data_IF_302647363094
#
_entry.id   IF_302647363094
#
_cell.length_a   1.000
_cell.length_b   1.000
_cell.length_c   1.000
_cell.angle_alpha   90.00
_cell.angle_beta   90.00
_cell.angle_gamma   90.00
#
_symmetry.space_group_name_H-M   'P 1'
#
loop_
_entity.id
_entity.type
_entity.pdbx_description
1 polymer ?
#
# COMPACT_ATOMS: atom_id res chain seq x y z
N UNK A 1 6.12 21.65 17.09
CA UNK A 1 4.45 21.12 16.50
C UNK A 1 5.17 19.79 16.57
N UNK A 2 3.35 19.05 17.09
CA UNK A 2 3.24 17.83 16.84
C UNK A 2 2.75 17.40 15.29
N UNK A 3 3.84 16.14 14.85
CA UNK A 3 3.72 15.76 13.72
C UNK A 3 2.36 15.08 13.81
N UNK A 4 1.40 14.77 12.51
CA UNK A 4 0.23 14.17 12.56
C UNK A 4 0.33 13.11 11.21
N UNK A 5 -0.41 11.84 11.44
CA UNK A 5 -0.53 11.19 10.12
C UNK A 5 -1.54 11.71 9.09
N UNK A 6 -1.19 12.07 7.37
CA UNK A 6 -2.33 12.28 7.23
C UNK A 6 -2.44 11.25 6.28
N UNK A 7 -3.80 11.14 5.90
CA UNK A 7 -3.91 9.71 4.37
C UNK A 7 -3.91 10.75 3.28
N UNK A 8 -3.34 10.51 2.34
CA UNK A 8 -3.76 10.77 0.87
C UNK A 8 -4.06 10.08 0.13
N UNK A 9 -5.52 10.05 -0.27
CA UNK A 9 -6.54 9.49 -1.12
C UNK A 9 -6.12 9.73 -2.66
N UNK A 10 -6.45 8.55 -3.14
CA UNK A 10 -6.88 8.83 -4.89
C UNK A 10 -7.95 8.80 -5.32
N UNK A 11 -7.98 10.05 -6.18
CA UNK A 11 -9.53 10.46 -6.84
C UNK A 11 -9.60 9.30 -8.08
N UNK A 12 -10.57 8.79 -8.18
CA UNK A 12 -11.13 7.55 -8.84
C UNK A 12 -10.99 8.25 -10.24
N UNK A 13 -9.98 8.18 -11.25
CA UNK A 13 -9.95 8.56 -12.87
C UNK A 13 -11.23 8.12 -13.67
N UNK A 14 -11.84 8.94 -14.67
CA UNK A 14 -12.78 9.17 -15.50
C UNK A 14 -12.73 7.86 -16.08
N UNK A 15 -11.83 7.07 -16.71
CA UNK A 15 -11.45 5.88 -17.31
C UNK A 15 -11.43 4.77 -16.55
N UNK A 16 -11.62 5.58 -15.57
CA UNK A 16 -11.51 3.46 -14.49
C UNK A 16 -12.64 2.51 -15.33
N UNK A 17 -11.76 1.30 -15.11
CA UNK A 17 -12.49 0.08 -15.66
C UNK A 17 -12.06 -1.06 -14.98
N UNK A 18 -12.62 -2.59 -15.61
CA UNK A 18 -12.26 -3.44 -15.34
C UNK A 18 -11.58 -4.72 -16.15
N UNK A 19 -10.01 -4.59 -16.58
CA UNK A 19 -9.82 -5.36 -17.76
C UNK A 19 -8.91 -6.22 -17.82
N UNK A 20 -8.57 -6.90 -16.21
CA UNK A 20 -7.94 -7.83 -15.81
C UNK A 20 -6.58 -7.99 -16.45
N UNK A 21 -5.84 -6.94 -16.09
CA UNK A 21 -4.71 -6.67 -16.19
C UNK A 21 -3.14 -6.56 -14.40
N UNK A 22 -3.86 -7.67 -14.22
CA UNK A 22 -2.58 -7.90 -13.10
C UNK A 22 -2.73 -8.89 -12.48
N UNK A 23 -1.81 -9.65 -13.49
CA UNK A 23 -1.50 -11.06 -12.75
C UNK A 23 -1.20 -11.31 -11.29
N UNK A 24 -1.87 -12.56 -10.52
CA UNK A 24 -1.36 -12.41 -8.91
C UNK A 24 -2.72 -11.38 -8.47
N UNK A 25 -3.57 -10.62 -9.38
CA UNK A 25 -4.26 -9.93 -8.32
C UNK A 25 -5.64 -10.73 -8.61
N UNK A 26 -6.28 -11.87 -8.18
CA UNK A 26 -7.76 -12.42 -7.93
C UNK A 26 -8.87 -11.21 -8.91
N UNK A 27 -8.84 -10.30 -7.80
CA UNK A 27 -10.25 -9.85 -7.96
C UNK A 27 -10.41 -8.32 -9.28
N UNK A 28 -9.19 -8.51 -9.79
CA UNK A 28 -8.86 -7.70 -11.17
C UNK A 28 -9.44 -8.94 -12.16
N UNK A 29 -8.65 -10.42 -12.08
CA UNK A 29 -8.89 -11.36 -13.19
C UNK A 29 -10.41 -11.59 -12.87
N UNK A 30 -11.01 -11.73 -11.88
CA UNK A 30 -12.58 -12.29 -11.59
C UNK A 30 -12.99 -11.25 -12.00
N UNK A 31 -13.12 -9.92 -12.17
CA UNK A 31 -13.90 -9.15 -13.30
C UNK A 31 -13.64 -8.47 -14.12
N UNK A 32 -12.77 -9.39 -14.79
CA UNK A 32 -12.43 -8.93 -16.04
C UNK A 32 -13.45 -8.73 -17.00
N UNK A 33 -13.77 -7.31 -18.06
CA UNK A 33 -14.47 -7.45 -18.82
C UNK A 33 -16.31 -6.98 -18.13
N UNK A 34 -16.32 -6.45 -17.18
CA UNK A 34 -17.47 -6.44 -16.35
C UNK A 34 -17.40 -4.94 -16.44
N UNK A 35 -19.27 -4.32 -16.92
CA UNK A 35 -18.99 -2.99 -16.77
C UNK A 35 -18.58 -2.12 -15.66
N UNK A 36 -18.00 -1.33 -15.74
CA UNK A 36 -17.44 0.02 -14.71
C UNK A 36 -18.61 1.30 -14.43
N UNK A 37 -18.14 1.50 -13.33
CA UNK A 37 -19.23 3.13 -12.98
C UNK A 37 -18.19 3.59 -12.45
N UNK A 38 -17.26 4.55 -13.35
CA UNK A 38 -16.37 5.94 -12.73
C UNK A 38 -16.97 6.72 -11.86
N UNK A 39 -17.87 7.08 -12.02
CA UNK A 39 -18.45 8.42 -11.34
C UNK A 39 -19.45 7.78 -10.12
N UNK A 40 -19.36 6.63 -9.92
CA UNK A 40 -19.85 6.08 -8.72
C UNK A 40 -18.55 5.46 -7.84
N UNK A 41 -17.52 5.56 -8.24
CA UNK A 41 -16.21 4.20 -8.11
C UNK A 41 -15.44 5.61 -7.27
N UNK A 42 -15.59 6.69 -7.86
CA UNK A 42 -15.23 8.46 -7.13
C UNK A 42 -15.78 9.05 -6.23
N UNK A 43 -17.40 8.66 -6.00
CA UNK A 43 -18.35 9.34 -5.25
C UNK A 43 -17.83 8.11 -4.35
N UNK A 44 -17.85 7.16 -4.12
CA UNK A 44 -17.59 6.00 -2.56
C UNK A 44 -16.20 6.52 -2.34
N UNK A 45 -14.84 6.60 -2.83
CA UNK A 45 -13.75 7.56 -2.32
C UNK A 45 -13.86 8.40 -2.11
N UNK A 46 -14.88 9.32 -2.27
CA UNK A 46 -14.71 10.88 -2.08
C UNK A 46 -15.91 10.80 -0.05
N UNK A 47 -16.95 9.86 -0.17
CA UNK A 47 -17.65 9.17 0.86
C UNK A 47 -16.55 8.61 1.98
N UNK A 48 -15.25 7.72 1.63
CA UNK A 48 -14.38 7.77 2.62
C UNK A 48 -13.51 8.82 3.24
N UNK A 49 -12.70 9.62 2.43
CA UNK A 49 -12.43 10.72 2.58
C UNK A 49 -12.84 11.60 3.10
N UNK A 50 -14.18 11.36 3.20
CA UNK A 50 -15.11 12.67 3.82
C UNK A 50 -15.25 11.87 5.68
N UNK A 51 -15.81 10.41 5.53
CA UNK A 51 -15.50 10.19 6.52
C UNK A 51 -14.04 10.23 7.97
N UNK A 52 -13.00 10.20 6.82
CA UNK A 52 -11.95 10.27 7.85
C UNK A 52 -11.23 11.56 8.03
N UNK A 53 -11.43 12.49 7.06
CA UNK A 53 -11.46 13.90 7.46
C UNK A 53 -12.62 14.09 8.65
N UNK A 54 -13.44 14.13 9.12
CA UNK A 54 -14.63 13.95 10.09
C UNK A 54 -13.81 13.25 11.36
N UNK A 55 -13.31 12.13 11.37
CA UNK A 55 -12.61 11.51 12.44
C UNK A 55 -11.10 12.09 12.69
N UNK A 56 -10.29 12.68 11.86
CA UNK A 56 -8.85 13.18 12.02
C UNK A 56 -8.67 14.35 11.55
N UNK A 57 -9.97 15.14 11.13
CA UNK A 57 -9.25 16.54 10.93
C UNK A 57 -8.40 16.51 9.97
N UNK A 58 -7.84 16.11 9.18
CA UNK A 58 -6.80 16.03 8.37
C UNK A 58 -7.10 14.95 7.34
N UNK A 59 -7.14 15.44 5.94
CA UNK A 59 -7.29 14.45 4.70
C UNK A 59 -6.52 15.07 3.73
N UNK A 60 -5.60 14.58 2.64
CA UNK A 60 -4.93 14.69 1.99
C UNK A 60 -5.82 13.87 0.41
N UNK A 61 -5.16 14.63 -0.91
CA UNK A 61 -5.50 13.11 -1.76
C UNK A 61 -4.76 13.82 -2.84
N UNK A 62 -4.45 12.84 -4.05
CA UNK A 62 -4.20 12.61 -5.25
C UNK A 62 -5.10 13.06 -6.72
N UNK A 63 -5.01 13.80 -7.88
CA UNK A 63 -5.47 13.94 -8.98
C UNK A 63 -5.06 12.22 -9.78
N UNK A 64 -6.40 12.14 -10.43
CA UNK A 64 -5.96 11.15 -11.33
C UNK A 64 -5.62 11.26 -12.31
N UNK A 65 -4.25 10.59 -12.63
CA UNK A 65 -3.41 10.88 -14.03
C UNK A 65 -3.63 10.54 -15.23
N UNK A 66 -3.60 11.99 -16.57
CA UNK A 66 -3.64 11.76 -17.43
C UNK A 66 -4.04 10.34 -18.38
N UNK A 67 -5.37 10.10 -18.80
CA UNK A 67 -5.92 8.70 -19.24
C UNK A 67 -7.07 9.46 -20.81
N UNK A 68 -6.23 8.65 -21.60
CA UNK A 68 -5.19 7.36 -22.23
C UNK A 68 -3.83 8.03 -22.24
N UNK A 69 -2.99 7.57 -21.48
CA UNK A 69 -1.17 7.83 -21.80
C UNK A 69 -0.99 7.60 -23.52
N UNK A 70 -1.10 8.82 -24.19
CA UNK A 70 -0.49 8.64 -25.53
C UNK A 70 0.48 8.53 -25.72
N UNK A 71 1.79 8.62 -24.79
CA UNK A 71 3.12 7.96 -25.10
C UNK A 71 3.04 6.37 -24.78
N UNK A 72 2.34 6.00 -24.17
CA UNK A 72 2.53 4.30 -23.99
C UNK A 72 1.60 3.98 -24.53
N UNK A 73 0.80 4.32 -25.82
CA UNK A 73 0.05 3.52 -26.96
C UNK A 73 1.03 3.94 -28.17
N UNK A 74 1.87 5.30 -28.04
CA UNK A 74 2.97 4.79 -29.60
C UNK A 74 3.84 3.98 -29.00
N UNK A 75 4.39 3.78 -27.86
CA UNK A 75 5.62 3.15 -27.55
C UNK A 75 4.99 1.44 -27.46
N UNK A 76 3.69 1.17 -27.67
CA UNK A 76 3.04 -0.68 -27.36
C UNK A 76 2.91 -0.52 -29.12
N UNK A 77 2.95 0.59 -30.21
CA UNK A 77 2.54 0.63 -30.99
C UNK A 77 1.33 0.01 -31.50
N UNK A 78 0.25 0.62 -30.84
CA UNK A 78 -1.39 0.24 -31.76
C UNK A 78 -1.56 0.59 -32.76
N UNK A 79 -2.14 -0.60 -33.46
CA UNK A 79 -3.00 -0.26 -34.52
C UNK A 79 -4.44 -0.62 -34.69
N UNK A 80 -4.92 -1.30 -33.54
CA UNK A 80 -5.77 -1.95 -33.02
C UNK A 80 -5.96 -3.46 -33.67
N UNK A 81 -5.09 -4.59 -33.97
CA UNK A 81 -5.33 -5.66 -34.28
C UNK A 81 -4.20 -6.44 -32.56
N UNK A 82 -3.67 -5.38 -31.90
CA UNK A 82 -3.75 -6.00 -30.32
C UNK A 82 -4.71 -6.74 -29.69
N UNK A 83 -4.25 -7.32 -28.70
CA UNK A 83 -5.06 -8.38 -27.57
C UNK A 83 -6.01 -6.92 -27.04
N UNK A 84 -6.69 -7.24 -26.38
CA UNK A 84 -8.05 -5.89 -25.71
C UNK A 84 -6.86 -5.50 -24.39
N UNK A 85 -6.25 -6.23 -23.51
CA UNK A 85 -5.76 -6.27 -22.53
C UNK A 85 -4.09 -5.42 -22.58
N UNK A 86 -4.00 -5.04 -23.75
CA UNK A 86 -2.57 -4.28 -24.51
C UNK A 86 -3.37 -3.08 -25.22
N UNK A 87 -4.88 -3.15 -25.54
CA UNK A 87 -5.48 -1.71 -25.53
C UNK A 87 -5.51 -0.91 -24.60
N UNK A 88 -6.47 -1.57 -23.88
CA UNK A 88 -6.67 -1.00 -22.21
C UNK A 88 -5.49 -0.43 -21.03
N UNK A 89 -4.58 -1.47 -21.65
CA UNK A 89 -2.97 -0.27 -20.61
C UNK A 89 -3.58 1.14 -19.90
N UNK A 90 -3.32 1.81 -21.93
CA UNK A 90 -2.74 3.44 -21.35
C UNK A 90 -4.36 3.75 -20.60
N UNK A 91 -5.24 2.85 -20.42
CA UNK A 91 -6.25 3.70 -19.80
C UNK A 91 -6.84 3.36 -18.42
N UNK A 92 -6.00 2.52 -17.97
CA UNK A 92 -6.13 2.29 -16.90
C UNK A 92 -5.97 3.29 -15.65
N UNK A 93 -7.15 3.44 -14.96
CA UNK A 93 -7.50 4.39 -13.51
C UNK A 93 -6.84 3.77 -12.66
N UNK A 94 -5.37 2.65 -12.53
CA UNK A 94 -4.55 2.46 -11.12
C UNK A 94 -3.86 3.41 -10.64
N UNK A 95 -3.89 4.48 -10.98
CA UNK A 95 -3.19 5.52 -10.23
C UNK A 95 -3.50 5.73 -8.83
N UNK A 96 -5.39 5.72 -8.59
CA UNK A 96 -6.36 5.66 -7.66
C UNK A 96 -5.97 5.12 -6.23
N UNK A 97 -5.11 3.80 -6.49
CA UNK A 97 -4.39 3.03 -5.25
C UNK A 97 -3.05 4.11 -5.02
N UNK A 98 -3.34 5.01 -4.23
CA UNK A 98 -2.24 5.44 -3.79
C UNK A 98 -1.27 4.94 -2.32
N UNK A 99 -1.64 4.09 -1.91
CA UNK A 99 -0.03 3.00 -1.27
C UNK A 99 0.44 2.48 -2.17
N UNK A 100 0.37 2.45 -3.42
CA UNK A 100 1.79 2.29 -4.50
C UNK A 100 2.09 3.41 -5.27
N UNK A 101 1.87 4.69 -4.72
CA UNK A 101 2.49 5.92 -5.34
C UNK A 101 3.35 5.88 -4.99
N UNK A 102 4.25 5.67 -3.44
CA UNK A 102 5.71 6.65 -3.00
C UNK A 102 5.59 5.94 -1.91
N UNK A 103 6.86 5.33 -1.15
CA UNK A 103 7.33 5.38 0.05
C UNK A 103 8.01 6.40 0.39
N UNK A 104 7.03 6.48 1.91
CA UNK A 104 7.36 8.02 2.28
C UNK A 104 8.41 7.32 3.76
N UNK A 105 9.14 8.38 3.93
CA UNK A 105 9.64 8.08 5.47
C UNK A 105 9.55 9.04 6.25
N UNK A 106 9.01 10.14 7.31
CA UNK A 106 8.54 11.64 7.83
C UNK A 106 9.89 12.08 8.20
N UNK A 107 10.24 13.12 8.87
CA UNK A 107 11.43 14.06 9.14
C UNK A 107 11.93 13.02 10.64
N UNK A 108 11.08 12.33 11.45
CA UNK A 108 12.25 11.81 12.24
C UNK A 108 12.84 10.60 12.31
N UNK A 109 12.53 10.13 11.47
CA UNK A 109 13.24 8.89 11.09
C UNK A 109 14.50 9.29 9.59
N UNK A 110 14.85 10.33 9.45
CA UNK A 110 15.65 10.45 8.46
C UNK A 110 16.61 11.21 8.75
N UNK A 111 18.17 11.08 8.25
CA UNK A 111 19.02 11.62 8.74
C UNK A 111 18.96 13.47 8.72
N UNK A 112 18.65 14.17 7.91
CA UNK A 112 18.18 15.60 7.67
C UNK A 112 17.10 15.89 8.04
N UNK A 113 16.35 15.17 8.92
CA UNK A 113 15.12 15.93 9.39
C UNK A 113 13.92 16.34 7.96
N UNK A 114 14.46 16.04 7.26
CA UNK A 114 13.31 15.96 5.87
C UNK A 114 12.24 15.27 5.85
N UNK A 115 11.15 14.99 5.44
CA UNK A 115 10.20 14.25 5.09
C UNK A 115 10.14 13.43 3.63
N UNK A 116 10.98 12.46 3.60
CA UNK A 116 11.10 11.97 2.44
C UNK A 116 10.58 10.79 1.44
N UNK A 117 10.39 11.17 -0.05
CA UNK A 117 9.32 10.60 -0.73
C UNK A 117 10.10 10.28 -1.80
N UNK A 118 9.62 8.92 -2.31
CA UNK A 118 10.07 8.02 -3.67
C UNK A 118 9.36 7.54 -4.36
N UNK A 119 8.81 7.71 -5.71
CA UNK A 119 7.85 6.98 -6.02
C UNK A 119 8.34 5.85 -6.80
N UNK A 120 6.98 4.97 -6.64
CA UNK A 120 7.10 3.79 -6.90
C UNK A 120 7.20 3.33 -8.16
N UNK A 121 8.02 2.66 -9.26
CA UNK A 121 8.42 2.79 -10.43
C UNK A 121 7.24 1.47 -11.07
N UNK A 122 6.46 0.94 -9.59
CA UNK A 122 5.77 0.00 -10.35
C UNK A 122 6.02 -0.91 -11.30
N UNK A 123 7.26 -1.27 -12.24
CA UNK A 123 7.41 -2.05 -13.58
C UNK A 123 6.87 -3.36 -13.39
N UNK A 124 6.74 -4.34 -12.68
CA UNK A 124 6.04 -5.38 -12.55
C UNK A 124 4.65 -5.73 -13.83
N UNK A 125 3.97 -4.24 -13.24
CA UNK A 125 2.36 -3.94 -14.34
C UNK A 125 2.73 -3.11 -15.17
N UNK A 126 2.85 -3.89 -16.39
CA UNK A 126 2.89 -2.42 -17.63
C UNK A 126 1.76 -1.01 -17.63
N UNK A 127 0.48 -1.34 -17.30
CA UNK A 127 -0.28 -0.23 -16.90
C UNK A 127 -0.11 0.83 -15.46
N UNK A 128 0.36 -0.03 -15.20
CA UNK A 128 1.05 0.68 -13.81
C UNK A 128 2.37 1.28 -14.08
N UNK A 129 3.38 0.74 -14.46
CA UNK A 129 4.87 1.46 -14.68
C UNK A 129 4.88 2.46 -15.23
N UNK A 130 3.72 3.14 -16.09
CA UNK A 130 3.09 4.26 -16.82
C UNK A 130 3.38 5.58 -15.28
N UNK A 131 2.91 4.81 -14.39
CA UNK A 131 2.13 6.15 -13.38
C UNK A 131 3.27 7.08 -12.94
N UNK A 132 4.54 6.27 -13.02
CA UNK A 132 5.71 7.15 -11.73
C UNK A 132 5.86 8.60 -12.36
N UNK A 133 6.16 8.76 -13.53
CA UNK A 133 6.77 10.23 -13.78
C UNK A 133 5.77 11.25 -13.73
N UNK A 134 4.16 10.94 -13.92
CA UNK A 134 3.44 11.37 -13.58
C UNK A 134 2.84 12.00 -12.13
N UNK A 135 2.97 11.15 -11.27
CA UNK A 135 2.93 10.70 -9.73
C UNK A 135 4.24 11.55 -9.10
N UNK A 136 5.49 11.26 -9.43
CA UNK A 136 6.59 12.02 -9.13
C UNK A 136 6.33 13.83 -9.51
N UNK A 137 5.77 14.22 -10.65
CA UNK A 137 5.45 15.76 -10.63
C UNK A 137 4.23 15.82 -9.72
N UNK A 138 3.12 15.04 -9.81
CA UNK A 138 2.16 15.78 -8.40
C UNK A 138 2.91 15.64 -7.14
N UNK A 139 3.91 14.54 -6.68
CA UNK A 139 4.56 15.08 -5.18
C UNK A 139 5.23 15.84 -5.01
N UNK A 140 5.93 16.58 -6.21
CA UNK A 140 6.86 17.99 -6.61
C UNK A 140 5.39 19.33 -6.42
N UNK A 141 4.60 18.90 -6.60
CA UNK A 141 3.78 19.81 -6.29
C UNK A 141 3.21 20.01 -5.08
N UNK A 142 2.92 18.64 -4.62
CA UNK A 142 2.09 18.78 -3.07
C UNK A 142 3.08 19.04 -1.72
N UNK A 143 4.44 18.77 -2.05
CA UNK A 143 5.54 18.97 -1.46
C UNK A 143 6.43 19.56 -1.95
N UNK A 144 6.24 20.45 -2.28
CA UNK A 144 7.27 21.37 -3.16
C UNK A 144 8.09 22.25 -2.40
N UNK A 145 7.74 22.40 -1.19
CA UNK A 145 8.66 23.23 0.28
C UNK A 145 9.97 22.39 0.48
N UNK A 146 11.03 22.36 -0.27
CA UNK A 146 12.45 21.69 -0.35
C UNK A 146 13.45 21.87 1.21
N UNK A 147 12.79 22.49 1.75
CA UNK A 147 13.24 22.99 3.43
C UNK A 147 12.40 21.50 4.49
N UNK A 148 11.49 20.89 3.96
CA UNK A 148 10.63 19.82 4.62
C UNK A 148 10.68 18.78 4.16
N UNK A 149 10.68 19.06 2.55
CA UNK A 149 10.37 17.39 1.83
C UNK A 149 11.30 17.09 0.80
N UNK A 150 12.00 16.05 1.23
CA UNK A 150 12.72 15.79 -0.60
C UNK A 150 12.07 14.68 -1.15
N UNK A 151 12.08 15.35 -2.89
CA UNK A 151 11.63 14.17 -3.55
C UNK A 151 12.43 13.26 -4.37
N UNK A 152 12.51 12.14 -4.52
CA UNK A 152 13.75 11.14 -4.91
C UNK A 152 12.87 10.86 -6.53
N UNK A 153 13.95 10.15 -7.97
CA UNK A 153 13.79 9.77 -8.55
C UNK A 153 13.34 7.93 -8.13
N UNK A 154 12.78 7.41 -9.14
CA UNK A 154 11.67 5.98 -8.77
C UNK A 154 13.26 5.35 -8.79
N UNK A 155 13.29 4.00 -8.46
CA UNK A 155 14.22 3.35 -8.35
C UNK A 155 14.52 2.58 -9.78
N UNK A 156 15.68 2.28 -10.17
CA UNK A 156 16.13 1.46 -11.15
C UNK A 156 15.08 0.72 -11.89
N UNK A 157 14.28 0.31 -12.85
CA UNK A 157 13.44 -0.41 -13.11
C UNK A 157 13.65 -2.12 -13.29
N UNK A 158 15.14 -2.27 -13.02
CA UNK A 158 15.66 -3.57 -13.14
C UNK A 158 15.02 -4.48 -11.39
N UNK A 159 14.46 -3.39 -10.46
CA UNK A 159 14.10 -3.75 -9.01
C UNK A 159 12.97 -3.13 -9.14
N UNK A 160 11.94 -3.89 -9.18
CA UNK A 160 10.21 -3.85 -9.33
C UNK A 160 9.84 -2.95 -7.56
N UNK A 161 9.64 -1.93 -7.84
CA UNK A 161 8.98 -1.14 -6.57
C UNK A 161 7.33 -0.96 -6.34
N UNK A 162 6.55 -1.30 -5.44
CA UNK A 162 5.20 -0.92 -5.27
C UNK A 162 4.83 -0.26 -4.10
N UNK A 163 6.07 0.31 -3.37
CA UNK A 163 5.93 1.58 -3.14
C UNK A 163 5.28 0.87 -1.36
N UNK A 164 4.41 2.29 -0.91
CA UNK A 164 4.26 2.24 0.94
C UNK A 164 3.07 1.08 0.60
N UNK A 165 2.80 0.12 0.00
CA UNK A 165 1.76 -1.16 0.06
C UNK A 165 2.65 -2.46 0.40
N UNK A 166 4.04 -1.91 0.65
CA UNK A 166 4.78 -2.97 0.99
C UNK A 166 5.64 -2.15 2.25
N UNK A 167 5.36 -0.92 2.83
CA UNK A 167 6.31 -0.54 3.69
C UNK A 167 5.23 -0.66 5.09
N UNK A 168 5.65 -0.85 6.11
CA UNK A 168 5.10 0.04 7.67
C UNK A 168 5.97 0.62 8.46
N UNK A 169 5.17 1.41 9.28
CA UNK A 169 6.06 2.16 10.29
C UNK A 169 5.33 1.72 12.03
N UNK A 170 6.26 1.51 12.46
CA UNK A 170 5.81 1.70 13.76
C UNK A 170 6.81 2.83 15.23
N UNK A 171 5.65 3.03 15.91
CA UNK A 171 6.46 4.34 16.32
C UNK A 171 5.43 4.20 17.79
N UNK A 172 6.44 4.98 18.74
CA UNK A 172 4.93 5.30 20.44
C UNK A 172 4.47 6.57 19.60
N UNK A 173 4.45 7.56 19.14
CA UNK A 173 3.85 8.75 18.27
C UNK A 173 3.81 8.61 16.90
N UNK A 174 3.23 9.38 16.36
CA UNK A 174 3.57 9.38 15.11
C UNK A 174 5.12 10.80 14.82
N UNK A 175 4.91 11.71 15.77
CA UNK A 175 6.01 12.81 16.22
C UNK A 175 7.37 11.92 16.45
N UNK A 176 7.21 10.67 16.99
CA UNK A 176 8.44 10.11 17.93
C UNK A 176 9.21 9.69 16.39
N UNK A 177 10.80 9.24 16.39
CA UNK A 177 11.35 8.35 15.75
C UNK A 177 10.57 7.30 15.89
N UNK A 178 10.36 6.51 14.46
CA UNK A 178 9.83 4.98 14.30
C UNK A 178 10.80 3.73 13.30
N UNK A 179 10.27 3.03 13.55
CA UNK A 179 11.21 1.72 13.20
C UNK A 179 10.07 1.44 11.37
N UNK A 180 11.34 1.69 10.65
CA UNK A 180 10.49 1.73 8.92
C UNK A 180 11.16 -0.18 9.08
N UNK A 181 10.12 -0.76 8.44
CA UNK A 181 9.83 -2.07 7.89
C UNK A 181 9.06 -2.29 6.51
N UNK A 182 10.14 -2.64 6.05
CA UNK A 182 10.14 -3.14 4.62
C UNK A 182 9.84 -4.12 4.30
N UNK A 183 8.72 -4.92 3.57
CA UNK A 183 8.41 -6.13 3.39
C UNK A 183 8.80 -6.37 2.01
N UNK A 184 9.65 -7.33 1.13
CA UNK A 184 9.37 -7.77 -0.15
C UNK A 184 9.35 -9.52 -0.32
N UNK A 185 8.82 -9.70 -1.85
CA UNK A 185 8.85 -11.07 -2.10
C UNK A 185 10.45 -11.84 -2.53
N UNK A 186 10.46 -13.05 -3.02
CA UNK A 186 11.26 -13.28 -3.44
C UNK A 186 11.01 -14.48 -4.95
N UNK A 187 11.28 -14.14 -6.18
CA UNK A 187 11.15 -15.36 -7.01
C UNK A 187 11.50 -16.24 -7.18
N UNK A 188 10.29 -17.34 -8.07
CA UNK A 188 10.46 -18.31 -8.10
C UNK A 188 9.02 -19.13 -7.50
N UNK A 189 8.23 -18.08 -6.90
CA UNK A 189 6.47 -18.72 -6.52
C UNK A 189 6.01 -18.83 -7.65
N UNK A 190 4.57 -18.86 -7.74
CA UNK A 190 3.51 -19.33 -8.74
C UNK A 190 3.21 -17.63 -9.40
N UNK A 191 3.17 -16.53 -8.44
CA UNK A 191 2.92 -14.96 -8.95
C UNK A 191 4.32 -14.30 -9.16
N UNK A 192 4.40 -13.56 -9.59
CA UNK A 192 5.52 -12.52 -9.63
C UNK A 192 5.75 -11.79 -8.37
N UNK A 193 6.85 -12.07 -7.80
CA UNK A 193 7.16 -11.20 -6.57
C UNK A 193 7.35 -9.57 -7.10
N UNK A 194 6.67 -8.53 -6.78
CA UNK A 194 6.68 -7.46 -7.24
C UNK A 194 7.44 -6.48 -6.84
N UNK A 195 7.55 -6.60 -5.33
CA UNK A 195 8.98 -5.59 -4.72
C UNK A 195 9.66 -6.66 -4.06
N UNK A 196 11.06 -6.47 -5.13
CA UNK A 196 12.45 -6.57 -4.98
C UNK A 196 13.41 -5.86 -3.51
N UNK A 197 13.74 -6.98 -2.91
CA UNK A 197 14.33 -6.43 -1.71
C UNK A 197 15.81 -5.27 -1.54
N UNK A 198 15.87 -5.62 -3.21
CA UNK A 198 17.27 -3.97 -3.17
C UNK A 198 16.58 -2.81 -3.70
N UNK A 199 15.18 -2.68 -4.67
CA UNK A 199 14.34 -1.52 -4.28
C UNK A 199 14.62 -1.22 -2.98
N UNK A 200 13.59 -2.17 -2.07
CA UNK A 200 13.14 -1.21 -0.81
C UNK A 200 14.32 -1.24 0.08
N UNK A 201 15.57 -1.54 -0.40
CA UNK A 201 17.34 -1.00 0.56
C UNK A 201 17.62 0.18 0.18
N UNK A 202 17.21 0.35 -1.55
CA UNK A 202 17.47 1.54 -2.36
C UNK A 202 16.62 2.51 -1.62
N UNK A 203 15.31 2.77 -1.59
CA UNK A 203 14.49 3.91 -1.23
C UNK A 203 15.44 3.71 0.75
N UNK A 204 15.85 2.88 1.16
CA UNK A 204 16.41 3.29 2.55
C UNK A 204 17.51 3.94 2.42
N UNK A 205 18.53 3.88 2.08
CA UNK A 205 19.32 4.40 1.73
C UNK A 205 19.07 6.33 1.27
N UNK A 206 18.08 6.15 0.03
CA UNK A 206 17.75 7.37 -0.79
C UNK A 206 17.16 8.62 0.69
N UNK A 207 16.41 7.82 1.28
CA UNK A 207 15.51 8.37 2.37
C UNK A 207 17.16 8.44 3.78
N UNK A 208 17.98 8.33 3.83
CA UNK A 208 19.30 8.09 4.76
C UNK A 208 18.74 7.69 6.13
N UNK A 209 17.90 6.77 6.52
CA UNK A 209 17.40 6.00 7.43
C UNK A 209 18.37 5.49 8.16
N UNK A 210 18.49 5.29 9.71
CA UNK A 210 19.18 4.68 10.66
C UNK A 210 18.77 3.00 10.14
N UNK A 211 19.89 2.50 9.80
CA UNK A 211 20.19 1.14 9.82
C UNK A 211 19.80 0.18 11.41
N UNK A 212 20.41 0.79 12.11
CA UNK A 212 19.54 0.08 13.62
C UNK A 212 17.78 -0.10 13.64
N UNK A 213 17.27 0.93 12.92
CA UNK A 213 15.61 1.35 12.88
C UNK A 213 15.09 0.84 11.44
N UNK A 214 15.60 0.03 10.80
CA UNK A 214 15.59 -0.18 9.48
C UNK A 214 15.05 -1.61 9.03
N UNK A 215 13.74 -2.42 9.05
CA UNK A 215 14.08 -3.83 9.08
C UNK A 215 13.46 -4.15 7.77
N UNK A 216 13.87 -5.12 7.40
CA UNK A 216 13.61 -5.64 6.08
C UNK A 216 12.98 -7.29 6.28
N UNK A 217 11.95 -7.80 5.45
CA UNK A 217 11.56 -9.09 6.04
C UNK A 217 10.45 -9.43 4.35
N UNK A 218 10.94 -10.73 4.45
CA UNK A 218 10.08 -11.46 3.25
C UNK A 218 8.89 -11.99 4.03
N UNK A 219 7.45 -11.85 3.03
CA UNK A 219 6.65 -12.11 2.91
C UNK A 219 6.59 -13.72 2.63
N UNK A 220 5.52 -13.82 3.31
CA UNK A 220 5.58 -15.87 3.12
C UNK A 220 5.07 -15.76 1.42
N UNK A 221 5.64 -16.98 1.02
CA UNK A 221 5.53 -17.12 -0.30
C UNK A 221 4.18 -18.23 -1.21
N UNK A 222 3.49 -18.50 0.37
CA UNK A 222 2.37 -19.12 0.36
C UNK A 222 1.20 -18.34 0.29
N UNK A 223 1.33 -16.95 1.11
CA UNK A 223 0.37 -15.69 0.88
C UNK A 223 1.04 -14.91 -0.64
N UNK A 224 1.82 -15.04 -1.00
CA UNK A 224 1.57 -14.23 -2.33
C UNK A 224 1.12 -15.05 -3.46
N UNK A 225 1.14 -16.49 -3.80
CA UNK A 225 0.85 -17.46 -4.67
C UNK A 225 -0.94 -17.22 -4.12
N UNK A 226 -1.05 -17.30 -2.72
CA UNK A 226 -2.95 -17.04 -2.43
C UNK A 226 -3.97 -16.29 -2.91
N UNK A 227 -2.67 -14.50 -3.92
CA UNK A 227 -3.44 -13.54 -3.89
C UNK A 227 -2.70 -12.33 -3.30
N UNK A 228 -1.79 -12.62 -1.95
CA UNK A 228 -1.28 -11.40 -1.73
C UNK A 228 -0.18 -10.85 -2.36
N UNK A 229 -0.56 -9.87 -3.09
CA UNK A 229 0.34 -9.09 -4.33
C UNK A 229 1.50 -8.88 -3.73
N UNK A 230 1.07 -7.54 -2.59
CA UNK A 230 1.26 -6.71 -1.64
C UNK A 230 1.11 -6.63 -0.13
N UNK A 231 2.12 -6.75 0.88
CA UNK A 231 1.98 -6.43 1.96
C UNK A 231 0.81 -6.25 2.84
N UNK A 232 -0.13 -5.07 2.35
CA UNK A 232 -0.76 -4.50 3.21
C UNK A 232 -2.25 -5.19 2.59
N UNK A 233 -1.98 -6.50 1.82
CA UNK A 233 -3.23 -7.59 2.31
C UNK A 233 -3.03 -8.62 3.08
N UNK A 234 -2.26 -8.28 4.04
CA UNK A 234 -1.64 -9.35 4.91
C UNK A 234 -1.71 -8.81 6.57
N UNK A 235 -1.02 -7.61 6.21
CA UNK A 235 -0.32 -7.23 7.25
C UNK A 235 -0.72 -5.33 6.95
N UNK A 236 -0.81 -4.61 8.62
CA UNK A 236 -0.89 -3.34 8.53
C UNK A 236 -0.69 -2.92 9.98
N UNK A 237 0.38 -1.50 10.18
CA UNK A 237 0.45 -1.10 11.22
C UNK A 237 0.55 0.29 11.55
N UNK A 238 0.14 0.63 12.78
CA UNK A 238 -0.08 1.88 13.18
C UNK A 238 0.42 1.87 14.56
N UNK A 239 0.75 3.44 14.73
CA UNK A 239 1.72 3.62 16.18
C UNK A 239 2.55 2.37 16.67
N UNK A 240 2.46 1.53 17.44
CA UNK A 240 2.98 0.49 18.39
C UNK A 240 2.39 -0.94 17.77
N UNK A 241 0.51 -0.99 17.28
CA UNK A 241 -0.04 -2.17 16.86
C UNK A 241 0.91 -2.11 15.51
N UNK A 242 1.29 -3.84 15.17
CA UNK A 242 1.26 -4.64 14.10
C UNK A 242 -0.37 -5.65 14.12
N UNK A 243 -1.15 -5.28 12.92
CA UNK A 243 -2.06 -5.72 12.74
C UNK A 243 -1.48 -6.94 11.49
N UNK A 244 -1.80 -8.38 11.58
CA UNK A 244 -1.48 -8.86 10.51
C UNK A 244 -2.37 -10.81 10.73
N UNK A 245 -2.39 -10.95 9.27
CA UNK A 245 -2.48 -12.84 9.63
C UNK A 245 -1.03 -13.43 9.71
N UNK A 246 -1.31 -14.70 10.52
CA UNK A 246 -0.37 -15.63 11.10
C UNK A 246 0.54 -16.55 9.93
N UNK A 247 0.53 -15.55 8.85
CA UNK A 247 0.50 -16.28 7.67
C UNK A 247 1.30 -15.59 6.80
N UNK A 248 1.58 -14.29 7.21
CA UNK A 248 2.12 -13.04 6.35
C UNK A 248 3.67 -12.77 6.28
N UNK A 249 4.35 -13.67 6.61
CA UNK A 249 6.03 -13.53 6.61
C UNK A 249 6.43 -15.08 6.56
N UNK A 250 7.61 -14.75 5.79
CA UNK A 250 8.15 -16.38 5.83
C UNK A 250 8.92 -16.99 7.09
N UNK A 251 9.41 -16.01 7.60
CA UNK A 251 9.70 -16.28 8.81
C UNK A 251 9.02 -15.35 10.02
N UNK A 252 7.85 -16.10 10.40
CA UNK A 252 6.79 -15.01 11.32
C UNK A 252 7.74 -14.93 12.60
N UNK A 253 7.72 -15.79 13.29
CA UNK A 253 8.47 -15.59 14.83
C UNK A 253 10.02 -14.79 14.10
N UNK A 254 10.51 -14.95 13.72
CA UNK A 254 11.94 -14.27 13.40
C UNK A 254 11.58 -12.87 12.56
N UNK A 255 10.53 -12.48 12.12
CA UNK A 255 9.74 -11.21 11.45
C UNK A 255 9.62 -10.71 12.89
N UNK A 256 8.71 -11.38 13.95
CA UNK A 256 8.61 -10.28 14.96
C UNK A 256 9.74 -10.01 16.14
N UNK A 257 10.54 -11.02 16.02
CA UNK A 257 11.69 -10.72 16.87
C UNK A 257 12.73 -9.64 16.09
N UNK A 258 13.02 -10.25 15.34
CA UNK A 258 13.73 -8.92 13.76
C UNK A 258 13.08 -6.93 14.36
N UNK A 259 11.45 -7.00 14.33
CA UNK A 259 10.59 -5.80 14.24
C UNK A 259 11.08 -5.46 15.94
N UNK A 260 10.63 -6.34 17.17
CA UNK A 260 10.81 -5.96 18.46
C UNK A 260 12.34 -5.36 18.86
N UNK A 261 13.06 -6.56 18.02
CA UNK A 261 14.99 -5.72 18.34
C UNK A 261 15.06 -4.53 18.50
N UNK A 262 14.11 -3.96 17.08
CA UNK A 262 14.50 -2.12 16.42
C UNK A 262 13.38 -1.46 17.48
N UNK A 263 12.07 -1.92 17.86
CA UNK A 263 11.05 -1.60 18.37
C UNK A 263 10.47 -2.17 19.69
N UNK A 264 10.55 -2.44 20.77
CA UNK A 264 10.99 -3.48 21.87
C UNK A 264 9.31 -3.08 22.46
N UNK A 265 8.12 -2.11 21.84
CA UNK A 265 7.17 -1.84 22.40
C UNK A 265 6.23 -2.53 21.29
N UNK A 266 6.64 -3.07 20.35
CA UNK A 266 6.03 -3.80 19.19
C UNK A 266 4.59 -4.59 20.37
N UNK A 267 3.26 -4.46 19.64
CA UNK A 267 2.20 -4.83 19.98
C UNK A 267 1.26 -5.96 18.57
N UNK A 268 1.62 -6.62 18.81
CA UNK A 268 1.24 -7.61 17.55
C UNK A 268 0.26 -8.00 18.17
N UNK A 269 -1.32 -8.17 16.99
CA UNK A 269 -2.13 -8.25 17.01
C UNK A 269 -2.39 -9.47 15.97
N UNK A 270 -2.29 -10.71 15.90
CA UNK A 270 -1.98 -11.84 14.99
C UNK A 270 -3.70 -12.04 14.61
N UNK A 271 -4.00 -12.24 13.76
CA UNK A 271 -5.13 -13.29 13.46
C UNK A 271 -4.76 -14.58 12.98
N UNK A 272 -5.10 -15.49 13.86
CA UNK A 272 -5.08 -16.72 13.58
C UNK A 272 -5.65 -17.74 12.56
N UNK A 273 -4.92 -18.59 11.74
CA UNK A 273 -5.37 -19.02 10.19
C UNK A 273 -7.04 -20.03 10.68
N UNK A 274 -6.70 -20.90 12.02
CA UNK A 274 -8.70 -21.19 12.44
C UNK A 274 -9.13 -20.60 12.67
N UNK A 275 -9.33 -18.97 13.22
CA UNK A 275 -10.46 -17.84 13.30
C UNK A 275 -10.38 -17.30 11.79
N UNK A 276 -9.84 -16.72 11.13
CA UNK A 276 -10.06 -16.62 9.81
C UNK A 276 -8.50 -17.05 9.06
N UNK A 277 -9.14 -17.74 7.87
CA UNK A 277 -8.21 -18.39 6.53
C UNK A 277 -7.39 -17.29 6.04
N UNK A 278 -6.83 -17.55 5.39
CA UNK A 278 -6.04 -16.72 4.36
C UNK A 278 -6.57 -16.76 3.29
N UNK A 279 -7.12 -17.57 3.00
CA UNK A 279 -8.08 -16.94 1.43
C UNK A 279 -9.34 -15.67 1.92
N UNK A 280 -9.86 -15.98 3.26
CA UNK A 280 -10.81 -15.37 3.26
C UNK A 280 -10.22 -14.33 3.59
N UNK A 281 -9.57 -13.66 4.34
CA UNK A 281 -8.40 -12.64 4.62
C UNK A 281 -8.14 -11.42 3.38
N UNK A 282 -7.93 -12.87 2.70
CA UNK A 282 -7.79 -11.79 0.52
C UNK A 282 -9.06 -11.71 0.66
N UNK A 283 -9.59 -12.69 0.42
CA UNK A 283 -11.08 -12.17 -0.46
C UNK A 283 -11.76 -10.81 0.02
N UNK A 284 -11.69 -10.83 1.47
CA UNK A 284 -12.65 -9.86 2.17
C UNK A 284 -11.24 -8.38 2.43
N UNK A 285 -10.28 -8.62 1.77
CA UNK A 285 -9.39 -7.38 2.06
C UNK A 285 -9.00 -6.77 3.40
N UNK A 286 -9.55 -7.99 4.53
CA UNK A 286 -9.30 -7.60 5.99
C UNK A 286 -7.96 -6.60 6.31
N UNK A 287 -7.00 -7.35 5.91
CA UNK A 287 -5.66 -6.43 6.09
C UNK A 287 -5.58 -4.98 5.44
N UNK A 288 -5.85 -4.87 3.91
CA UNK A 288 -6.16 -3.95 3.23
C UNK A 288 -7.05 -2.56 4.17
N UNK A 289 -7.14 -2.65 5.44
CA UNK A 289 -8.04 -1.62 5.97
C UNK A 289 -6.97 -0.34 6.43
N UNK A 290 -7.37 0.46 6.97
CA UNK A 290 -6.67 1.68 7.48
C UNK A 290 -7.10 1.50 9.11
N UNK A 291 -6.20 1.44 9.80
CA UNK A 291 -6.05 1.26 10.97
C UNK A 291 -5.35 2.58 11.70
N UNK A 292 -6.24 3.74 12.15
CA UNK A 292 -6.07 5.02 12.93
C UNK A 292 -6.21 5.19 13.79
N UNK A 293 -5.37 6.16 14.22
CA UNK A 293 -5.23 6.50 15.96
C UNK A 293 -6.44 7.92 15.65
N UNK A 294 -7.34 7.77 16.47
CA UNK A 294 -8.10 9.07 17.02
C UNK A 294 -7.75 9.77 17.88
N UNK A 295 -8.51 11.03 18.04
CA UNK A 295 -7.88 12.25 18.46
C UNK A 295 -8.17 12.05 19.87
N UNK A 296 -8.94 11.06 20.78
CA UNK A 296 -8.71 10.44 21.85
C UNK A 296 -7.48 9.47 22.48
N UNK A 297 -6.97 8.89 21.51
CA UNK A 297 -5.47 8.11 21.20
C UNK A 297 -6.27 6.39 21.44
N UNK A 298 -7.45 6.33 21.00
CA UNK A 298 -8.03 5.02 20.49
C UNK A 298 -8.19 4.55 18.95
N UNK A 299 -7.72 3.23 18.94
CA UNK A 299 -8.04 3.49 17.21
C UNK A 299 -9.21 3.05 16.46
N UNK A 300 -8.91 2.86 15.40
CA UNK A 300 -10.19 2.90 14.53
C UNK A 300 -10.02 1.87 13.28
N UNK A 301 -10.25 0.50 13.01
CA UNK A 301 -10.42 -0.32 11.71
C UNK A 301 -11.21 0.52 10.68
N UNK A 302 -10.78 0.87 9.78
CA UNK A 302 -11.62 1.10 8.96
C UNK A 302 -11.89 0.00 7.39
N UNK A 303 -12.65 -1.02 7.55
CA UNK A 303 -12.75 -2.28 6.64
C UNK A 303 -13.78 -1.93 5.10
N UNK A 304 -13.30 -1.91 4.37
CA UNK A 304 -14.57 -2.45 3.05
C UNK A 304 -16.19 -3.58 3.30
N UNK A 305 -16.40 -3.21 3.16
CA UNK A 305 -18.04 -4.02 3.18
C UNK A 305 -17.69 -5.79 3.40
N UNK A 306 -17.09 -6.44 2.40
CA UNK A 306 -17.29 -7.63 2.04
C UNK A 306 -16.49 -8.27 3.35
N UNK A 307 -15.78 -7.28 4.64
CA UNK A 307 -15.42 -7.82 5.80
C UNK A 307 -16.68 -8.24 6.69
N UNK A 308 -17.51 -7.12 6.25
CA UNK A 308 -19.09 -7.22 7.25
C UNK A 308 -20.00 -8.29 7.30
N UNK A 309 -19.65 -8.86 5.09
CA UNK A 309 -20.47 -9.78 4.81
C UNK A 309 -19.81 -11.27 5.36
N UNK A 310 -18.18 -11.39 5.44
CA UNK A 310 -17.74 -12.73 5.91
C UNK A 310 -18.06 -13.22 7.15
N UNK A 311 -19.18 -14.27 7.70
CA UNK A 311 -19.13 -14.53 9.32
C UNK A 311 -17.72 -14.45 9.78
N UNK A 312 -16.57 -15.39 9.26
CA UNK A 312 -15.64 -15.46 10.25
C UNK A 312 -15.15 -14.20 10.23
N UNK A 313 -14.92 -13.44 8.99
CA UNK A 313 -13.97 -12.22 9.40
C UNK A 313 -14.80 -10.69 10.42
N UNK A 314 -16.17 -11.08 10.16
CA UNK A 314 -17.07 -10.19 11.09
C UNK A 314 -17.28 -10.88 12.70
N UNK A 315 -16.81 -11.60 12.99
CA UNK A 315 -17.59 -12.69 13.91
C UNK A 315 -16.25 -12.20 14.60
N UNK A 316 -14.62 -12.11 14.30
CA UNK A 316 -13.14 -11.93 14.85
C UNK A 316 -13.44 -10.26 14.89
N UNK A 317 -13.79 -9.46 14.10
CA UNK A 317 -13.94 -8.08 14.27
C UNK A 317 -14.75 -7.72 15.67
N UNK A 318 -15.28 -8.78 15.97
CA UNK A 318 -16.95 -8.35 17.29
C UNK A 318 -16.05 -8.57 18.33
N UNK A 319 -15.08 -9.89 18.30
CA UNK A 319 -14.67 -10.52 19.02
C UNK A 319 -13.16 -9.08 19.98
N UNK A 320 -12.52 -8.53 19.12
CA UNK A 320 -11.64 -7.94 19.07
C UNK A 320 -12.34 -6.65 19.87
N UNK A 321 -13.51 -6.12 18.79
CA UNK A 321 -13.77 -4.65 19.84
C UNK A 321 -14.67 -5.05 21.31
N UNK A 322 -15.07 -6.51 21.61
CA UNK A 322 -15.47 -6.91 22.79
C UNK A 322 -14.14 -6.78 23.70
N UNK A 323 -13.33 -6.69 23.25
CA UNK A 323 -12.05 -7.11 24.28
C UNK A 323 -10.99 -5.46 24.56
N UNK A 324 -10.36 -5.92 24.62
CA UNK A 324 -9.20 -4.70 24.85
C UNK A 324 -8.40 -3.79 23.78
N UNK A 325 -9.23 -4.07 22.63
CA UNK A 325 -8.20 -4.06 21.33
C UNK A 325 -7.78 -5.43 21.14
#
# INVERSE_FOLDING_TARGET
MSLTEINFDGIVGPSHNYAGLSLGNIASASHAGDPSYPRAAALQGMAKMRGNLARLGVQGFLLPLPRPNTALQTALALDGTEPPQLRAAPWSASSMWTANAATVSPSPDTADGRCHLTPANLVTMLHRAQEWPDTQAQLRIAFGDTQHFAIHDAVPPTFGDEGAANHMRLCESHDAPGVEVFVYGKTGGRFPARQHEQASRLVARAHGLDPARTVFIEQNPEAIAAGAFHNDVVAVANGPVLFTHAEAFADQAGAYDAIRAAFPALDVVEVPSHAVTLQEAIRTYLFNAQLLTLPDGSMALIVPEECRESPSVWAWCEAMLASNG
#
